data_IF_767696164245
#
_entry.id   IF_767696164245
#
_cell.length_a   1.000
_cell.length_b   1.000
_cell.length_c   1.000
_cell.angle_alpha   90.00
_cell.angle_beta   90.00
_cell.angle_gamma   90.00
#
_symmetry.space_group_name_H-M   'P 1'
#
loop_
_entity.id
_entity.type
_entity.pdbx_description
1 polymer ?
#
# COMPACT_ATOMS: atom_id res chain seq x y z
N UNK A 1 21.43 13.43 -4.65
CA UNK A 1 19.93 13.09 -4.26
C UNK A 1 19.82 13.96 -2.62
N UNK A 2 19.31 14.94 -2.71
CA UNK A 2 19.26 15.37 -1.12
C UNK A 2 18.87 14.62 0.06
N UNK A 3 19.31 14.79 1.49
CA UNK A 3 19.10 14.02 2.39
C UNK A 3 17.47 14.19 3.03
N UNK A 4 16.54 14.93 2.58
CA UNK A 4 15.33 14.93 2.43
C UNK A 4 14.56 14.05 1.41
N UNK A 5 15.12 13.82 0.18
CA UNK A 5 14.57 13.19 -0.99
C UNK A 5 15.21 11.53 -0.19
N UNK A 6 15.69 10.92 0.75
CA UNK A 6 16.01 9.66 1.38
C UNK A 6 14.71 9.42 2.68
N UNK A 7 14.67 10.55 3.05
CA UNK A 7 13.87 10.44 4.43
C UNK A 7 12.09 10.41 3.91
N UNK A 8 11.94 10.97 2.85
CA UNK A 8 10.70 11.28 1.89
C UNK A 8 10.43 9.54 1.40
N UNK A 9 11.58 8.51 0.96
CA UNK A 9 11.64 7.44 0.22
C UNK A 9 11.18 6.31 1.38
N UNK A 10 11.76 6.88 2.56
CA UNK A 10 12.23 5.46 4.10
C UNK A 10 10.52 5.83 4.56
N UNK A 11 9.83 7.10 4.13
CA UNK A 11 8.42 6.89 4.88
C UNK A 11 7.91 6.50 3.92
N UNK A 12 7.63 6.60 2.84
CA UNK A 12 6.38 6.15 2.15
C UNK A 12 7.06 4.38 1.67
N UNK A 13 8.15 3.47 2.22
CA UNK A 13 8.23 2.79 1.95
C UNK A 13 7.79 1.70 3.28
N UNK A 14 7.91 2.64 4.41
CA UNK A 14 7.16 2.38 5.76
C UNK A 14 6.06 2.28 5.66
N UNK A 15 5.45 3.19 5.28
CA UNK A 15 3.45 3.33 4.56
C UNK A 15 3.11 1.81 3.94
N UNK A 16 3.88 1.86 2.79
CA UNK A 16 3.83 0.55 2.15
C UNK A 16 3.36 -0.53 2.78
N UNK A 17 4.53 -0.88 3.78
CA UNK A 17 4.69 -2.08 4.52
C UNK A 17 3.27 -1.84 5.57
N UNK A 18 3.09 -0.82 6.15
CA UNK A 18 2.12 -1.07 7.06
C UNK A 18 0.74 -1.25 6.12
N UNK A 19 0.52 -0.77 5.21
CA UNK A 19 -0.20 -1.09 4.17
C UNK A 19 -0.07 -2.35 3.68
N UNK A 20 0.53 -3.11 3.33
CA UNK A 20 0.69 -4.10 3.05
C UNK A 20 0.11 -5.21 4.04
N UNK A 21 0.71 -5.12 5.73
CA UNK A 21 0.31 -5.86 6.42
C UNK A 21 -0.72 -5.99 6.91
N UNK A 22 -1.46 -4.47 6.73
CA UNK A 22 -2.71 -4.77 7.42
C UNK A 22 -4.34 -5.46 6.54
N UNK A 23 -3.50 -4.84 4.32
CA UNK A 23 -4.19 -6.06 3.83
C UNK A 23 -4.12 -7.62 3.93
N UNK A 24 -2.66 -8.07 4.48
CA UNK A 24 -2.10 -8.90 4.59
C UNK A 24 -2.80 -10.21 5.80
N UNK A 25 -3.33 -9.30 6.69
CA UNK A 25 -4.32 -9.53 7.90
C UNK A 25 -5.93 -9.65 7.44
N UNK A 26 -6.21 -8.39 7.21
CA UNK A 26 -7.88 -8.03 6.50
C UNK A 26 -8.23 -9.12 5.68
N UNK A 27 -7.58 -9.57 4.85
CA UNK A 27 -7.50 -10.64 3.46
C UNK A 27 -6.87 -12.03 3.54
N UNK A 28 -6.74 -12.32 4.63
CA UNK A 28 -6.01 -13.81 5.00
C UNK A 28 -4.97 -14.29 3.80
N UNK A 29 -4.44 -13.36 3.52
CA UNK A 29 -2.90 -13.40 3.22
C UNK A 29 -1.44 -13.98 3.81
N UNK A 30 -0.77 -14.44 3.31
CA UNK A 30 0.63 -14.31 3.66
C UNK A 30 1.54 -13.20 3.71
N UNK A 31 2.08 -12.25 4.96
CA UNK A 31 2.56 -11.01 4.74
C UNK A 31 3.88 -11.40 3.38
N UNK A 32 4.60 -12.65 3.82
CA UNK A 32 5.74 -12.82 2.82
C UNK A 32 5.44 -12.87 1.32
N UNK A 33 4.12 -13.15 1.38
CA UNK A 33 3.89 -13.83 -0.50
C UNK A 33 3.50 -11.87 -0.83
N UNK A 34 3.04 -10.80 0.10
CA UNK A 34 2.95 -9.56 -0.58
C UNK A 34 4.11 -9.08 -0.57
N UNK A 35 5.19 -9.55 -0.82
CA UNK A 35 6.74 -8.91 -0.71
C UNK A 35 7.10 -9.51 -2.36
N UNK A 36 6.22 -10.70 -2.61
CA UNK A 36 6.94 -11.31 -3.69
C UNK A 36 6.96 -10.62 -5.28
N UNK A 37 7.97 -10.29 -6.01
CA UNK A 37 7.92 -9.60 -7.07
C UNK A 37 6.87 -10.37 -8.29
N UNK A 38 6.81 -11.63 -7.77
CA UNK A 38 5.86 -12.64 -8.99
C UNK A 38 3.99 -13.10 -8.18
N UNK A 39 3.56 -13.38 -9.15
CA UNK A 39 2.03 -12.97 -9.04
C UNK A 39 1.61 -14.21 -8.32
N UNK A 40 2.22 -14.64 -7.32
CA UNK A 40 2.08 -16.21 -6.98
C UNK A 40 0.89 -16.55 -7.22
N UNK A 41 -0.52 -16.62 -6.41
CA UNK A 41 -1.80 -16.42 -6.85
C UNK A 41 -2.78 -15.46 -6.69
N UNK A 42 -4.10 -16.01 -7.70
CA UNK A 42 -4.44 -14.47 -7.49
C UNK A 42 -5.57 -13.71 -6.83
N UNK A 43 -5.11 -14.26 -5.18
CA UNK A 43 -5.71 -13.48 -3.91
C UNK A 43 -4.79 -12.68 -3.35
N UNK A 44 -3.44 -13.17 -3.88
CA UNK A 44 -2.04 -12.64 -3.00
C UNK A 44 -1.91 -11.54 -3.99
N UNK A 45 -2.00 -11.44 -5.38
CA UNK A 45 -1.87 -10.43 -6.45
C UNK A 45 -3.05 -9.11 -6.64
N UNK A 46 -4.23 -9.70 -5.74
CA UNK A 46 -4.93 -9.05 -5.67
C UNK A 46 -4.64 -8.09 -4.01
N UNK A 47 -4.59 -8.68 -3.30
CA UNK A 47 -4.64 -8.38 -2.04
C UNK A 47 -3.11 -7.06 -2.67
N UNK A 48 -2.13 -7.61 -3.09
CA UNK A 48 -1.06 -6.19 -3.42
C UNK A 48 -2.03 -4.59 -4.55
N UNK A 49 -2.81 -5.13 -4.95
CA UNK A 49 -3.49 -4.36 -5.52
C UNK A 49 -4.25 -3.56 -4.58
N UNK A 50 -5.05 -3.64 -3.43
CA UNK A 50 -5.51 -3.22 -2.94
C UNK A 50 -4.37 -2.64 -1.74
N UNK A 51 -3.51 -3.15 -1.70
CA UNK A 51 -2.62 -2.13 -0.75
C UNK A 51 -1.46 -1.18 -1.24
N UNK A 52 -1.85 -1.26 -2.93
CA UNK A 52 -0.95 0.06 -3.49
C UNK A 52 -2.31 0.94 -3.39
N UNK A 53 -3.65 0.49 -3.67
CA UNK A 53 -4.45 1.56 -3.62
C UNK A 53 -4.59 2.69 -2.57
N UNK A 54 -5.02 1.81 -1.28
CA UNK A 54 -4.64 2.15 -0.02
C UNK A 54 -3.63 3.35 0.35
N UNK A 55 -2.78 2.32 -0.26
CA UNK A 55 -1.17 3.46 -0.11
C UNK A 55 -1.26 4.84 -1.00
N UNK A 56 -2.00 4.92 -1.91
CA UNK A 56 -2.51 5.94 -2.93
C UNK A 56 -3.49 7.18 -1.74
N UNK A 57 -4.34 6.26 -1.35
CA UNK A 57 -5.91 7.54 -1.19
C UNK A 57 -5.13 7.69 0.16
N UNK A 58 -4.87 6.75 1.32
CA UNK A 58 -4.53 6.63 2.52
C UNK A 58 -3.59 7.91 2.87
N UNK A 59 -2.37 7.54 2.39
CA UNK A 59 -1.22 8.79 2.85
C UNK A 59 -0.80 9.62 1.52
N UNK A 60 -1.65 9.96 0.46
CA UNK A 60 -1.63 10.25 -0.92
C UNK A 60 -0.35 10.66 -1.62
N UNK A 61 0.27 9.39 -1.21
CA UNK A 61 0.81 8.84 -2.56
C UNK A 61 1.00 9.16 -3.82
N UNK A 62 1.67 10.09 -4.77
CA UNK A 62 0.99 9.86 -6.24
C UNK A 62 1.68 8.35 -6.48
N UNK A 63 1.13 7.72 -7.87
CA UNK A 63 1.21 6.38 -8.73
C UNK A 63 2.81 6.42 -9.02
N UNK A 64 3.49 7.69 -9.20
CA UNK A 64 4.69 6.75 -8.70
C UNK A 64 5.88 7.13 -8.05
N UNK A 65 5.00 7.65 -6.66
CA UNK A 65 5.69 6.96 -4.96
C UNK A 65 5.36 5.67 -4.82
N UNK A 66 3.88 5.60 -5.08
CA UNK A 66 3.60 4.69 -4.48
C UNK A 66 4.55 3.24 -5.55
N UNK A 67 4.56 3.29 -7.07
CA UNK A 67 5.30 2.17 -7.54
C UNK A 67 7.04 1.94 -7.44
N UNK A 68 7.66 3.29 -6.90
CA UNK A 68 9.04 3.21 -5.73
C UNK A 68 8.75 2.62 -4.64
N UNK A 69 7.69 2.75 -4.10
CA UNK A 69 8.10 2.34 -2.45
C UNK A 69 7.26 0.54 -2.93
N UNK A 70 6.88 0.54 -3.55
CA UNK A 70 6.00 -0.93 -3.78
C UNK A 70 7.29 -1.55 -4.76
N UNK A 71 7.83 -1.53 -5.47
CA UNK A 71 8.90 -1.75 -6.19
C UNK A 71 8.24 -2.22 -7.50
N UNK A 72 7.21 -1.46 -8.21
CA UNK A 72 6.57 -1.61 -9.67
C UNK A 72 6.22 -0.65 -10.24
N UNK A 73 6.51 -0.71 -11.72
CA UNK A 73 5.85 -0.15 -12.82
C UNK A 73 5.03 0.89 -12.27
N UNK A 74 4.63 2.19 -12.72
CA UNK A 74 4.09 2.86 -12.38
C UNK A 74 2.44 2.57 -13.10
N UNK A 75 2.38 2.13 -14.40
CA UNK A 75 1.43 1.35 -15.10
C UNK A 75 0.55 -0.34 -13.82
N UNK A 76 1.47 -0.44 -13.40
CA UNK A 76 0.82 -1.84 -12.57
C UNK A 76 -0.12 -1.11 -11.40
N UNK A 77 0.77 -0.14 -10.53
CA UNK A 77 -0.23 0.91 -9.60
C UNK A 77 -1.47 1.61 -10.60
N UNK A 78 -1.47 2.56 -11.71
CA UNK A 78 -2.41 2.92 -12.29
C UNK A 78 -3.84 1.46 -12.32
N UNK A 79 -2.92 0.41 -12.95
CA UNK A 79 -4.05 -1.05 -13.05
C UNK A 79 -4.60 -1.07 -12.01
N UNK A 80 -3.75 -1.03 -10.94
CA UNK A 80 -4.25 -1.49 -9.53
C UNK A 80 -4.99 -0.45 -8.80
N UNK A 81 -5.31 0.59 -8.95
CA UNK A 81 -6.07 1.47 -8.67
C UNK A 81 -7.80 1.27 -9.34
N UNK A 82 -7.40 0.98 -10.87
CA UNK A 82 -8.98 0.71 -11.68
C UNK A 82 -9.63 -0.18 -11.03
N UNK A 83 -8.47 -1.64 -11.15
CA UNK A 83 -9.35 -2.61 -10.54
C UNK A 83 -9.93 -2.54 -9.02
N UNK A 84 -9.40 -1.79 -7.87
CA UNK A 84 -9.92 -1.89 -6.99
C UNK A 84 -11.23 -1.04 -6.61
N UNK A 85 -10.86 0.10 -7.89
CA UNK A 85 -12.40 1.21 -7.91
C UNK A 85 -13.09 0.18 -8.22
N UNK A 86 -13.44 -0.56 -9.59
CA UNK A 86 -14.40 -1.50 -10.10
C UNK A 86 -15.07 -2.04 -9.22
N UNK A 87 -14.20 -2.93 -7.98
CA UNK A 87 -14.56 -3.26 -7.23
C UNK A 87 -15.19 -2.79 -5.83
N UNK A 88 -14.95 -1.70 -5.27
CA UNK A 88 -15.75 -1.17 -4.15
C UNK A 88 -17.50 -0.53 -5.18
N UNK A 89 -17.64 -1.06 -6.43
CA UNK A 89 -19.33 -1.58 -6.22
C UNK A 89 -19.83 -2.24 -5.81
N UNK A 90 -19.06 -3.26 -4.66
CA UNK A 90 -19.49 -3.90 -4.23
C UNK A 90 -19.29 -3.34 -2.73
N UNK A 91 -20.51 -3.52 -1.86
CA UNK A 91 -20.76 -3.13 -0.65
C UNK A 91 -20.23 -3.16 0.58
N UNK A 92 -20.31 -4.60 0.55
CA UNK A 92 -19.54 -5.25 1.52
C UNK A 92 -17.66 -4.81 1.64
N UNK A 93 -17.40 -4.91 0.20
CA UNK A 93 -16.07 -4.96 -0.35
C UNK A 93 -15.47 -3.45 -0.01
N UNK A 94 -16.61 -2.42 -0.41
CA UNK A 94 -16.04 -0.79 0.00
C UNK A 94 -16.40 -0.10 1.74
N UNK A 95 -17.02 -1.29 2.21
CA UNK A 95 -16.68 -0.43 3.64
C UNK A 95 -15.76 -1.73 4.33
N UNK A 96 -15.68 -2.44 4.00
CA UNK A 96 -14.15 -3.06 4.09
C UNK A 96 -12.45 -2.27 4.08
N UNK A 97 -12.81 -1.67 2.69
CA UNK A 97 -11.61 -0.56 2.36
C UNK A 97 -11.74 0.55 3.36
N UNK A 98 -12.97 1.37 3.39
CA UNK A 98 -13.20 2.50 4.40
C UNK A 98 -12.76 2.12 5.47
N UNK A 99 -12.48 1.08 6.47
CA UNK A 99 -12.58 0.67 7.68
C UNK A 99 -10.79 0.26 7.28
N UNK A 100 -10.02 0.02 6.63
CA UNK A 100 -9.31 -0.21 6.31
C UNK A 100 -7.91 1.24 6.10
N UNK A 101 -8.16 1.84 5.03
CA UNK A 101 -8.51 3.99 5.08
C UNK A 101 -8.29 4.45 6.36
N UNK A 102 -9.29 4.18 7.02
CA UNK A 102 -9.11 4.81 8.24
C UNK A 102 -8.03 4.80 9.44
N UNK A 103 -8.19 2.98 9.38
CA UNK A 103 -6.90 3.03 10.40
C UNK A 103 -5.64 3.07 9.60
N UNK A 104 -5.46 3.21 8.64
CA UNK A 104 -4.02 3.68 8.05
C UNK A 104 -4.00 5.04 7.74
N UNK A 105 -4.94 6.24 7.97
CA UNK A 105 -5.04 7.60 8.31
C UNK A 105 -4.80 7.74 9.84
N UNK A 106 -5.43 7.11 10.35
CA UNK A 106 -5.12 7.61 11.79
C UNK A 106 -3.76 6.65 12.70
N UNK A 107 -2.85 5.78 11.61
CA UNK A 107 -1.29 5.15 11.85
C UNK A 107 -0.70 6.66 12.60
N UNK A 108 0.35 6.40 13.22
CA UNK A 108 1.11 7.61 13.61
C UNK A 108 2.15 7.86 12.07
N UNK A 109 2.88 8.49 12.20
CA UNK A 109 3.99 8.93 11.21
C UNK A 109 5.24 8.10 11.40
N UNK A 110 5.61 7.39 10.36
CA UNK A 110 6.46 6.72 10.67
C UNK A 110 7.93 6.91 11.06
N UNK A 111 8.04 6.31 12.06
CA UNK A 111 9.36 6.65 12.93
C UNK A 111 10.56 6.28 11.71
N UNK A 112 11.24 7.44 11.55
CA UNK A 112 12.58 7.52 10.36
C UNK A 112 13.80 7.18 11.38
N UNK A 113 14.33 6.64 11.36
CA UNK A 113 16.04 6.29 11.99
C UNK A 113 16.79 7.67 12.13
N UNK A 114 16.04 8.83 12.07
CA UNK A 114 16.48 10.25 12.36
C UNK A 114 15.87 10.42 13.65
N UNK A 115 14.36 9.61 14.39
CA UNK A 115 14.08 10.22 15.48
C UNK A 115 14.53 9.39 16.70
N UNK A 116 15.61 8.52 16.42
CA UNK A 116 16.32 7.79 17.78
C UNK A 116 17.40 7.80 18.12
N UNK A 117 17.97 9.22 17.85
CA UNK A 117 19.91 9.23 18.59
C UNK A 117 19.31 10.50 19.18
#
# INVERSE_FOLDING_TARGET
MSPEYYRRREQDEARARLARTLVAYAFGVAEADMDALTRRNARVAFGRQIAMYLAHISFELSLSRVAMAFGRDRTTVSHACHLVEDRRDDPEFDAKLEDLESLLRAAPAPATAAQGA
#
